data_IF_549608672610
#
_entry.id   IF_549608672610
#
_cell.length_a   1.000
_cell.length_b   1.000
_cell.length_c   1.000
_cell.angle_alpha   90.00
_cell.angle_beta   90.00
_cell.angle_gamma   90.00
#
_symmetry.space_group_name_H-M   'P 1'
#
loop_
_entity.id
_entity.type
_entity.pdbx_description
1 polymer ?
#
# COMPACT_ATOMS: atom_id res chain seq x y z
N UNK A 1 1.45 24.85 3.34
CA UNK A 1 1.16 23.77 4.16
C UNK A 1 -0.43 22.79 3.04
N UNK A 2 -0.63 21.71 3.29
CA UNK A 2 -1.71 20.73 2.59
C UNK A 2 -2.57 21.46 2.94
N UNK A 3 -3.92 21.54 1.83
CA UNK A 3 -5.41 21.94 2.72
C UNK A 3 -6.03 20.84 2.50
N UNK A 4 -6.77 20.38 3.25
CA UNK A 4 -7.57 18.96 3.36
C UNK A 4 -9.63 19.73 2.64
N UNK A 5 -9.54 19.00 1.35
CA UNK A 5 -11.08 19.61 0.84
C UNK A 5 -11.43 18.16 1.05
N UNK A 6 -13.21 18.16 0.58
CA UNK A 6 -13.74 17.08 0.29
C UNK A 6 -14.52 17.11 -1.16
N UNK A 7 -13.79 16.47 -2.14
CA UNK A 7 -14.75 16.40 -3.47
C UNK A 7 -15.45 15.32 -3.51
N UNK A 8 -16.75 15.37 -4.07
CA UNK A 8 -17.51 14.87 -4.33
C UNK A 8 -17.98 14.27 -6.20
N UNK A 9 -17.02 12.80 -6.09
CA UNK A 9 -16.94 12.04 -7.34
C UNK A 9 -17.86 11.81 -7.63
N UNK A 10 -17.81 10.55 -8.89
CA UNK A 10 -18.97 10.15 -9.53
C UNK A 10 -19.31 8.82 -8.63
N UNK A 11 -17.88 8.41 -7.69
CA UNK A 11 -18.60 7.11 -6.88
C UNK A 11 -18.60 7.20 -5.45
N UNK A 12 -17.79 8.17 -4.74
CA UNK A 12 -18.09 8.15 -3.28
C UNK A 12 -17.51 9.93 -3.13
N UNK A 13 -17.55 10.24 -1.52
CA UNK A 13 -16.85 11.44 -1.08
C UNK A 13 -15.49 11.32 -0.82
N UNK A 14 -14.81 11.87 -1.52
CA UNK A 14 -12.99 11.53 -1.11
C UNK A 14 -12.66 12.64 -0.29
N UNK A 15 -11.83 12.59 0.86
CA UNK A 15 -11.12 13.50 1.37
C UNK A 15 -9.67 13.66 0.47
N UNK A 16 -9.07 14.69 0.41
CA UNK A 16 -8.03 14.86 -0.55
C UNK A 16 -7.43 16.37 0.37
N UNK A 17 -5.96 15.69 0.85
CA UNK A 17 -5.26 16.82 0.59
C UNK A 17 -4.64 17.47 -0.51
N UNK A 18 -4.57 19.11 -0.56
CA UNK A 18 -3.97 19.33 -1.75
C UNK A 18 -3.16 20.90 -1.23
N UNK A 19 -1.94 20.29 -2.30
CA UNK A 19 -0.85 21.64 -2.04
C UNK A 19 -0.33 21.98 -3.61
N UNK A 20 0.16 23.04 -3.35
CA UNK A 20 1.00 23.62 -4.20
C UNK A 20 0.00 24.37 -5.30
N UNK A 21 0.68 24.51 -6.98
CA UNK A 21 -0.09 25.05 -7.69
C UNK A 21 -0.94 23.98 -8.84
N UNK A 22 -2.60 24.62 -8.81
CA UNK A 22 -3.06 24.28 -9.85
C UNK A 22 -3.09 24.14 -11.16
N UNK A 23 -2.34 24.77 -11.37
CA UNK A 23 -1.95 24.55 -12.93
C UNK A 23 -0.81 24.09 -12.52
N UNK A 24 0.04 23.27 -12.37
CA UNK A 24 1.58 22.64 -11.82
C UNK A 24 1.38 21.66 -12.67
N UNK A 25 2.76 20.48 -12.08
CA UNK A 25 2.84 19.20 -12.75
C UNK A 25 1.66 18.35 -11.97
N UNK A 26 0.98 17.88 -12.14
CA UNK A 26 0.34 17.05 -11.42
C UNK A 26 0.78 15.89 -10.31
N UNK A 27 0.60 15.97 -9.49
CA UNK A 27 1.31 14.45 -8.87
C UNK A 27 0.05 13.82 -7.87
N UNK A 28 -0.26 12.74 -7.65
CA UNK A 28 -1.08 11.77 -6.99
C UNK A 28 -0.35 11.06 -5.86
N UNK A 29 -0.48 11.08 -4.51
CA UNK A 29 0.35 10.71 -3.67
C UNK A 29 -1.14 9.26 -3.00
N UNK A 30 -0.72 7.78 -3.19
CA UNK A 30 -1.61 7.26 -2.57
C UNK A 30 -1.35 6.50 -1.37
N UNK A 31 -1.98 6.56 -0.04
CA UNK A 31 -1.30 5.80 0.84
C UNK A 31 -1.24 4.22 1.30
N UNK A 32 -0.91 3.82 2.04
CA UNK A 32 -0.66 2.23 2.72
C UNK A 32 -1.99 2.23 3.06
N UNK A 33 -1.34 0.86 3.94
CA UNK A 33 -3.47 0.19 4.44
C UNK A 33 -2.52 0.55 6.13
N UNK A 34 -3.97 0.85 6.63
CA UNK A 34 -3.87 1.20 8.15
C UNK A 34 -3.36 2.76 8.53
N UNK A 35 -3.27 3.69 7.30
CA UNK A 35 -2.69 5.22 7.29
C UNK A 35 -3.72 5.63 6.29
N UNK A 36 -3.94 6.92 6.32
CA UNK A 36 -4.35 8.73 5.63
C UNK A 36 -3.43 9.06 4.85
N UNK A 37 -4.06 9.77 3.86
CA UNK A 37 -3.45 10.95 3.44
C UNK A 37 -2.40 12.15 4.43
N UNK A 38 -2.53 11.72 5.29
CA UNK A 38 -2.01 12.35 6.45
C UNK A 38 -0.47 12.22 6.83
N UNK A 39 -0.09 10.75 6.33
CA UNK A 39 1.39 10.06 6.30
C UNK A 39 2.21 11.18 5.18
N UNK A 40 1.44 11.90 4.48
CA UNK A 40 2.02 12.74 3.15
C UNK A 40 2.43 13.63 3.64
N UNK A 41 1.61 14.50 4.95
CA UNK A 41 1.35 16.09 5.36
C UNK A 41 3.10 16.76 5.12
N UNK A 42 4.81 15.93 5.47
CA UNK A 42 5.78 16.38 5.23
C UNK A 42 5.58 16.74 4.25
N UNK A 43 6.19 15.05 3.47
CA UNK A 43 6.53 15.23 2.03
C UNK A 43 5.89 16.41 1.15
N UNK A 44 4.85 16.53 1.73
CA UNK A 44 3.78 17.48 0.29
C UNK A 44 4.43 19.08 1.13
N UNK A 45 5.07 19.06 1.89
CA UNK A 45 6.14 20.49 2.54
C UNK A 45 7.39 20.32 2.07
N UNK A 46 7.65 19.26 1.61
CA UNK A 46 8.71 19.52 0.84
C UNK A 46 9.05 19.40 -0.58
N UNK A 47 8.12 18.61 -1.48
CA UNK A 47 7.85 18.94 -2.99
C UNK A 47 7.69 20.28 -3.49
N UNK A 48 8.09 20.20 -4.94
CA UNK A 48 8.27 21.60 -5.09
C UNK A 48 6.72 22.30 -5.40
N UNK A 49 7.09 23.79 -4.96
CA UNK A 49 5.76 24.55 -4.68
C UNK A 49 4.44 24.57 -6.27
N UNK A 50 5.60 24.37 -7.19
CA UNK A 50 5.06 24.53 -8.39
C UNK A 50 4.59 23.33 -8.69
N UNK A 51 4.61 22.38 -8.36
CA UNK A 51 3.62 20.78 -8.61
C UNK A 51 2.37 20.97 -7.92
N UNK A 52 1.62 20.53 -8.33
CA UNK A 52 -0.13 20.28 -8.12
C UNK A 52 -0.50 19.05 -7.02
N UNK A 53 -0.28 18.87 -5.85
CA UNK A 53 0.39 17.67 -5.38
C UNK A 53 -1.22 17.05 -4.44
N UNK A 54 -1.88 16.42 -4.64
CA UNK A 54 -3.20 15.47 -4.20
C UNK A 54 -2.72 14.15 -3.80
N UNK A 55 -3.04 14.15 -2.19
CA UNK A 55 -3.08 12.91 -1.57
C UNK A 55 -4.18 12.30 -0.98
N UNK A 56 -5.14 11.98 -1.77
CA UNK A 56 -6.53 11.30 -1.30
C UNK A 56 -6.35 10.46 -0.19
N UNK A 57 -7.33 10.62 0.94
CA UNK A 57 -7.48 8.92 1.47
C UNK A 57 -8.49 8.15 0.56
N UNK A 58 -8.26 6.70 1.06
CA UNK A 58 -8.76 5.91 -0.16
C UNK A 58 -10.25 5.56 0.96
N UNK A 59 -11.07 4.75 0.42
CA UNK A 59 -12.67 4.47 0.36
C UNK A 59 -12.02 3.30 1.80
N UNK A 60 -12.89 3.95 3.36
CA UNK A 60 -12.77 3.21 4.72
C UNK A 60 -11.91 3.69 5.32
N UNK A 61 -10.69 4.80 4.79
CA UNK A 61 -10.10 4.90 5.48
C UNK A 61 -10.13 6.57 5.61
N UNK A 62 -9.36 7.38 6.56
CA UNK A 62 -9.31 8.65 6.63
C UNK A 62 -10.56 9.18 6.95
N UNK A 63 -10.94 10.55 6.35
CA UNK A 63 -12.04 11.27 6.14
C UNK A 63 -13.27 10.72 5.10
N UNK A 64 -12.21 10.30 3.92
CA UNK A 64 -13.45 9.69 3.20
C UNK A 64 -14.44 8.74 3.79
N UNK A 65 -14.92 8.45 2.58
CA UNK A 65 -16.37 8.30 2.79
C UNK A 65 -16.36 6.34 2.91
N UNK A 66 -17.19 6.14 3.64
CA UNK A 66 -17.05 4.75 4.60
C UNK A 66 -17.81 3.49 3.36
N UNK A 67 -17.27 3.00 2.33
CA UNK A 67 -17.70 1.96 1.65
C UNK A 67 -17.23 0.78 1.59
N UNK A 68 -18.10 -0.33 1.34
CA UNK A 68 -17.39 -1.23 1.12
C UNK A 68 -16.31 -1.58 0.00
N UNK A 69 -15.87 -2.68 0.61
CA UNK A 69 -14.67 -3.27 -0.37
C UNK A 69 -15.23 -4.28 -0.93
N UNK A 70 -15.18 -4.73 -1.98
CA UNK A 70 -15.90 -5.78 -2.98
C UNK A 70 -14.06 -7.10 -3.65
N UNK A 71 -13.89 -7.35 -2.59
CA UNK A 71 -12.54 -7.82 -2.53
C UNK A 71 -12.30 -9.02 -3.60
N UNK A 72 -13.47 -9.29 -4.37
CA UNK A 72 -13.43 -10.09 -5.54
C UNK A 72 -12.93 -9.45 -6.70
N UNK A 73 -12.73 -7.83 -6.65
CA UNK A 73 -12.04 -7.05 -7.78
C UNK A 73 -10.25 -6.68 -7.43
N UNK A 74 -9.87 -7.43 -6.19
CA UNK A 74 -8.83 -7.05 -5.90
C UNK A 74 -8.63 -5.33 -5.14
N UNK A 75 -7.94 -4.78 -5.58
CA UNK A 75 -7.89 -3.30 -5.76
C UNK A 75 -8.91 -2.45 -6.65
N UNK A 76 -9.35 -3.20 -7.59
CA UNK A 76 -10.07 -2.26 -8.27
C UNK A 76 -11.00 -1.13 -7.79
N UNK A 77 -11.86 -1.55 -6.79
CA UNK A 77 -12.66 -0.63 -6.43
C UNK A 77 -11.55 1.12 -6.28
N UNK A 78 -10.22 0.37 -5.52
CA UNK A 78 -9.68 1.96 -5.13
C UNK A 78 -9.15 2.52 -6.30
N UNK A 79 -8.64 1.95 -7.40
CA UNK A 79 -8.28 2.00 -8.29
C UNK A 79 -9.34 3.01 -9.29
N UNK A 80 -10.25 2.42 -9.74
CA UNK A 80 -11.66 3.26 -10.10
C UNK A 80 -12.55 4.63 -8.88
N UNK A 81 -12.02 4.30 -7.73
CA UNK A 81 -12.64 5.66 -7.47
C UNK A 81 -11.16 6.64 -6.81
N UNK A 82 -10.29 6.63 -7.26
CA UNK A 82 -8.72 7.31 -7.82
C UNK A 82 -8.87 7.80 -9.27
N UNK A 83 -9.39 7.19 -10.26
CA UNK A 83 -9.70 7.82 -11.42
C UNK A 83 -10.82 8.85 -11.17
N UNK A 84 -11.81 7.93 -10.72
CA UNK A 84 -13.00 9.04 -10.98
C UNK A 84 -12.76 10.97 -10.05
N UNK A 85 -11.14 10.78 -8.90
CA UNK A 85 -11.09 11.94 -8.51
C UNK A 85 -10.11 12.39 -8.91
N UNK A 86 -9.48 11.87 -10.71
CA UNK A 86 -8.66 12.63 -11.14
C UNK A 86 -9.32 13.46 -12.09
N UNK A 87 -10.71 13.00 -12.48
CA UNK A 87 -11.84 13.24 -13.43
C UNK A 87 -12.14 14.46 -12.67
N UNK A 88 -12.75 14.50 -11.55
CA UNK A 88 -13.78 15.35 -11.20
C UNK A 88 -12.23 16.46 -10.34
N UNK A 89 -11.35 16.49 -10.23
CA UNK A 89 -10.28 17.73 -10.39
C UNK A 89 -9.67 18.26 -11.26
N UNK A 90 -10.48 17.66 -12.72
CA UNK A 90 -9.86 17.92 -13.90
C UNK A 90 -8.98 17.58 -14.77
N UNK A 91 -8.24 16.82 -14.54
CA UNK A 91 -7.45 15.98 -14.81
C UNK A 91 -7.17 14.92 -15.59
N UNK A 92 -8.81 15.00 -15.93
CA UNK A 92 -9.03 13.99 -17.28
C UNK A 92 -8.25 14.17 -18.72
N UNK A 93 -7.18 13.40 -19.17
CA UNK A 93 -6.10 13.48 -19.76
C UNK A 93 -4.86 14.22 -19.77
N UNK A 94 -5.00 14.66 -18.79
CA UNK A 94 -3.59 15.38 -18.52
C UNK A 94 -2.83 13.65 -17.81
N UNK A 95 -1.37 13.67 -18.22
CA UNK A 95 -0.75 12.77 -17.50
C UNK A 95 -0.67 13.15 -16.33
N UNK A 96 -0.70 12.37 -15.12
CA UNK A 96 -0.31 12.51 -14.08
C UNK A 96 1.04 11.83 -13.27
N UNK A 97 1.90 12.11 -12.58
CA UNK A 97 2.77 11.48 -11.60
C UNK A 97 2.30 10.57 -10.28
N UNK A 98 2.13 9.35 -10.47
CA UNK A 98 1.58 8.57 -9.72
C UNK A 98 2.46 7.80 -8.57
N UNK A 99 2.44 7.63 -7.20
CA UNK A 99 3.14 7.73 -6.15
C UNK A 99 2.15 6.59 -5.28
N UNK A 100 2.36 5.53 -5.00
CA UNK A 100 2.16 4.30 -4.21
C UNK A 100 2.79 4.01 -3.23
N UNK A 101 2.45 4.06 -2.03
CA UNK A 101 3.00 3.40 -0.77
C UNK A 101 2.29 2.20 -0.16
N UNK A 102 2.62 0.94 -0.26
CA UNK A 102 2.34 0.06 0.63
C UNK A 102 1.00 -0.82 -0.33
N UNK A 103 -0.18 -0.76 0.08
CA UNK A 103 -1.41 -0.94 -0.39
C UNK A 103 -1.88 0.14 -1.49
N UNK A 104 -1.12 1.65 -1.28
CA UNK A 104 -1.32 2.35 -2.37
C UNK A 104 -0.61 1.73 -3.48
N UNK A 105 0.57 1.27 -3.21
CA UNK A 105 1.38 0.58 -4.40
C UNK A 105 0.83 -0.32 -4.94
N UNK A 106 -0.21 -1.06 -4.54
CA UNK A 106 -0.83 -1.84 -5.58
C UNK A 106 -1.69 -1.47 -6.18
N UNK A 107 -2.47 0.26 -5.28
CA UNK A 107 -3.56 0.83 -5.78
C UNK A 107 -3.02 1.11 -7.52
N UNK A 108 -1.84 1.58 -7.33
CA UNK A 108 -1.11 2.47 -8.54
C UNK A 108 -0.89 1.51 -9.27
N UNK A 109 -0.22 0.17 -9.05
CA UNK A 109 -0.11 -0.70 -10.36
C UNK A 109 -1.50 -1.49 -11.13
N UNK A 110 -2.68 -1.20 -10.08
CA UNK A 110 -4.02 -1.83 -10.73
C UNK A 110 -4.08 -0.48 -11.81
N UNK A 111 -4.31 1.08 -10.85
CA UNK A 111 -4.14 2.00 -12.11
C UNK A 111 -3.38 2.26 -12.91
N UNK A 112 -2.61 1.80 -13.01
CA UNK A 112 -1.12 1.29 -14.48
C UNK A 112 -1.67 0.63 -15.61
N UNK A 113 -2.67 -0.33 -15.24
CA UNK A 113 -3.50 -1.53 -16.15
C UNK A 113 -4.61 -1.03 -16.44
N UNK A 114 -5.20 0.04 -15.92
CA UNK A 114 -6.59 0.29 -16.29
C UNK A 114 -6.48 1.49 -16.92
N UNK A 115 -5.67 2.16 -16.80
CA UNK A 115 -5.18 3.80 -17.34
C UNK A 115 -3.92 4.04 -17.49
N UNK A 116 -3.43 3.06 -18.39
CA UNK A 116 -2.31 3.70 -18.19
C UNK A 116 -1.48 5.11 -19.35
N UNK A 117 -2.46 5.56 -20.07
CA UNK A 117 -2.22 6.49 -20.39
C UNK A 117 -2.20 7.74 -19.89
N UNK A 118 -2.75 7.58 -18.83
CA UNK A 118 -2.84 8.30 -17.64
C UNK A 118 -2.15 8.94 -16.80
N UNK A 119 -0.79 8.31 -17.13
CA UNK A 119 0.21 8.26 -16.07
C UNK A 119 1.42 8.72 -17.00
N UNK A 120 2.16 10.00 -16.29
CA UNK A 120 3.52 10.43 -16.78
C UNK A 120 4.32 9.76 -16.35
N UNK A 121 4.33 8.87 -14.95
CA UNK A 121 5.62 7.89 -14.54
C UNK A 121 4.70 7.15 -13.15
N UNK A 122 5.30 6.29 -12.87
CA UNK A 122 4.83 5.29 -11.67
C UNK A 122 5.94 5.34 -10.79
N UNK A 123 5.48 5.40 -9.15
CA UNK A 123 6.31 5.31 -8.51
C UNK A 123 5.76 4.68 -7.13
N UNK A 124 6.44 3.40 -7.10
CA UNK A 124 6.30 2.48 -5.82
C UNK A 124 7.16 2.27 -5.08
N UNK A 125 6.16 2.67 -3.78
CA UNK A 125 7.43 2.96 -2.30
C UNK A 125 6.71 1.62 -1.62
N UNK A 126 7.46 0.54 -1.43
CA UNK A 126 7.52 -0.45 -0.18
C UNK A 126 6.09 -0.92 -1.22
N UNK A 127 5.83 -1.39 -2.37
CA UNK A 127 4.37 -1.94 -2.64
C UNK A 127 3.77 -3.44 -2.40
N UNK A 128 2.92 -3.60 -1.78
CA UNK A 128 2.55 -4.86 -1.71
C UNK A 128 2.77 -5.52 -3.12
N UNK A 129 2.89 -7.01 -3.02
CA UNK A 129 3.70 -8.00 -4.38
C UNK A 129 2.80 -7.96 -5.38
N UNK A 130 2.90 -8.04 -6.40
CA UNK A 130 1.90 -7.98 -7.86
C UNK A 130 1.41 -9.26 -7.31
N UNK A 131 1.60 -10.07 -6.68
CA UNK A 131 0.92 -11.19 -6.40
C UNK A 131 0.58 -11.37 -4.96
N UNK A 132 -0.15 -9.99 -4.83
CA UNK A 132 -0.62 -10.21 -3.30
C UNK A 132 0.28 -10.38 -1.73
N UNK A 133 -0.65 -10.19 -0.32
CA UNK A 133 0.23 -10.45 0.43
C UNK A 133 -0.57 -11.80 1.10
N UNK A 134 0.60 -12.57 1.46
CA UNK A 134 0.60 -13.79 2.12
C UNK A 134 -0.10 -15.12 1.10
N UNK A 135 0.36 -16.27 1.68
CA UNK A 135 -0.12 -17.55 0.75
C UNK A 135 0.70 -18.02 -0.88
N UNK A 136 1.77 -17.34 -0.93
CA UNK A 136 2.07 -18.00 -2.02
C UNK A 136 3.87 -17.90 -2.06
N UNK A 137 4.57 -18.45 -2.87
CA UNK A 137 5.90 -19.66 -2.27
C UNK A 137 7.39 -19.14 -3.01
N UNK A 138 6.89 -18.65 -4.27
CA UNK A 138 7.99 -18.34 -5.26
C UNK A 138 7.97 -17.21 -6.09
N UNK A 139 9.16 -16.85 -6.92
CA UNK A 139 9.07 -15.39 -7.73
C UNK A 139 7.68 -15.08 -9.03
N UNK A 140 7.17 -16.15 -8.87
CA UNK A 140 6.05 -16.78 -9.68
C UNK A 140 4.90 -16.92 -9.44
N UNK A 141 4.62 -16.53 -8.11
CA UNK A 141 3.02 -16.27 -6.99
C UNK A 141 2.70 -17.47 -7.45
N UNK A 142 3.14 -18.62 -7.41
CA UNK A 142 2.21 -20.12 -7.02
C UNK A 142 1.96 -19.85 -5.64
N UNK A 143 0.68 -20.21 -5.39
CA UNK A 143 -0.20 -20.55 -3.92
C UNK A 143 0.37 -21.70 -3.04
N UNK A 144 0.63 -21.25 -1.71
CA UNK A 144 0.69 -22.48 -1.11
C UNK A 144 -0.10 -23.74 -1.16
N UNK A 145 -1.22 -22.78 -0.96
CA UNK A 145 -2.62 -23.98 -1.06
C UNK A 145 -3.73 -23.69 -2.39
N UNK A 146 -4.43 -24.20 -2.81
CA UNK A 146 -5.37 -24.25 -3.61
C UNK A 146 -6.22 -22.86 -3.67
N UNK A 147 -6.54 -22.68 -2.07
CA UNK A 147 -7.89 -22.24 -1.58
C UNK A 147 -7.08 -20.34 -1.01
N UNK A 148 -5.68 -20.54 -1.14
CA UNK A 148 -4.80 -19.37 -0.65
C UNK A 148 -5.01 -19.34 0.93
N UNK A 149 -5.19 -20.32 1.34
CA UNK A 149 -5.36 -20.56 3.26
C UNK A 149 -3.85 -19.47 3.53
N UNK A 150 -3.64 -18.69 4.61
CA UNK A 150 -2.94 -18.22 5.09
C UNK A 150 -2.31 -16.73 4.46
N UNK A 151 -3.94 -16.25 4.21
CA UNK A 151 -3.93 -14.58 3.24
C UNK A 151 -5.17 -14.24 4.09
N UNK A 152 -5.22 -12.69 3.31
CA UNK A 152 -7.02 -12.37 3.45
C UNK A 152 -6.88 -11.64 5.37
N UNK A 153 -8.46 -11.21 5.24
CA UNK A 153 -9.09 -10.92 6.31
C UNK A 153 -8.50 -11.29 7.99
N UNK A 154 -8.65 -12.99 7.94
CA UNK A 154 -8.65 -14.01 8.51
C UNK A 154 -7.19 -13.88 9.48
N UNK A 155 -5.80 -13.62 8.69
CA UNK A 155 -4.41 -13.60 8.69
C UNK A 155 -4.47 -12.15 10.22
N UNK A 156 -5.23 -11.14 10.21
CA UNK A 156 -5.06 -10.24 10.70
C UNK A 156 -4.90 -10.89 12.17
N UNK A 157 -4.35 -10.25 13.07
CA UNK A 157 -4.22 -9.43 14.85
C UNK A 157 -5.51 -9.26 15.14
N UNK A 158 -5.96 -10.51 16.07
CA UNK A 158 -7.59 -9.91 17.19
C UNK A 158 -7.65 -8.41 17.39
N UNK A 159 -6.27 -8.15 18.74
CA UNK A 159 -6.22 -7.42 18.90
C UNK A 159 -6.04 -6.23 18.96
N UNK A 160 -5.00 -6.33 17.74
CA UNK A 160 -5.05 -5.20 16.70
C UNK A 160 -6.18 -4.46 15.98
N UNK A 161 -6.81 -5.69 15.64
CA UNK A 161 -8.11 -5.33 15.05
C UNK A 161 -9.49 -4.55 16.20
N UNK A 162 -9.25 -5.35 17.09
CA UNK A 162 -10.02 -5.16 18.17
C UNK A 162 -9.82 -3.32 18.60
N UNK A 163 -8.07 -3.12 18.92
CA UNK A 163 -7.78 -1.48 19.31
C UNK A 163 -7.94 -0.69 18.53
N UNK A 164 -8.17 -1.19 16.74
CA UNK A 164 -8.32 -0.10 16.54
C UNK A 164 -9.92 0.46 16.52
N UNK A 165 -10.97 -0.73 16.16
CA UNK A 165 -12.39 -0.70 16.72
C UNK A 165 -12.67 0.20 18.08
N UNK A 166 -11.99 -0.31 18.66
CA UNK A 166 -11.92 1.00 20.07
C UNK A 166 -11.89 2.01 20.49
N UNK A 167 -10.81 2.44 18.64
CA UNK A 167 -10.09 3.73 18.69
C UNK A 167 -9.09 4.16 19.76
N UNK A 168 -8.13 2.80 20.00
CA UNK A 168 -7.20 3.29 21.26
C UNK A 168 -5.87 3.62 20.51
N UNK A 169 -5.75 5.18 21.27
CA UNK A 169 -4.49 5.35 21.06
C UNK A 169 -3.35 5.57 22.28
N UNK A 170 -3.56 5.10 22.65
CA UNK A 170 -2.98 4.34 24.38
C UNK A 170 -1.18 3.14 23.84
N UNK A 171 -0.10 2.91 25.06
CA UNK A 171 0.72 2.26 24.56
C UNK A 171 1.10 0.78 25.32
N UNK A 172 -0.17 0.39 25.50
CA UNK A 172 0.20 -0.59 26.79
C UNK A 172 0.02 -2.05 26.27
N UNK A 173 0.22 -2.08 25.27
CA UNK A 173 0.03 -3.32 24.26
C UNK A 173 1.32 -3.05 23.61
N UNK A 174 1.85 -4.26 23.15
CA UNK A 174 2.94 -4.25 21.37
C UNK A 174 1.92 -4.68 20.56
N UNK A 175 0.64 -4.99 20.99
CA UNK A 175 -0.62 -4.61 19.31
C UNK A 175 -1.19 -3.37 19.47
N UNK A 176 -0.91 -2.35 19.91
CA UNK A 176 -1.81 -0.94 19.74
C UNK A 176 -1.09 -0.40 18.65
N UNK A 177 -2.00 0.11 17.94
CA UNK A 177 -1.70 1.20 16.60
C UNK A 177 -0.81 1.84 16.61
N UNK A 178 -0.34 2.56 17.93
CA UNK A 178 0.82 3.15 18.42
C UNK A 178 2.24 2.29 18.21
N UNK A 179 2.42 1.06 19.00
CA UNK A 179 3.33 0.59 18.99
C UNK A 179 3.54 -0.16 17.56
N UNK A 180 2.32 -0.68 16.97
CA UNK A 180 3.12 -1.49 15.77
C UNK A 180 2.74 -0.72 15.25
N UNK A 181 2.89 0.99 14.62
CA UNK A 181 3.38 1.72 13.69
C UNK A 181 4.52 2.00 14.37
N UNK A 182 5.37 2.20 15.65
CA UNK A 182 6.47 2.57 15.45
C UNK A 182 7.18 1.54 15.69
N UNK A 183 7.06 0.12 15.36
CA UNK A 183 7.97 -0.75 15.78
C UNK A 183 7.93 -1.13 13.75
N UNK A 184 7.36 -0.83 13.41
CA UNK A 184 7.14 -2.18 12.00
C UNK A 184 6.51 -0.87 10.81
N UNK A 185 6.31 0.27 11.14
CA UNK A 185 6.04 1.24 9.81
C UNK A 185 7.61 1.81 10.09
N UNK A 186 7.91 2.06 10.43
CA UNK A 186 9.61 2.62 10.51
C UNK A 186 10.65 1.62 10.97
N UNK A 187 11.76 1.69 11.06
CA UNK A 187 13.36 1.27 11.44
C UNK A 187 13.92 1.32 12.77
N UNK A 188 13.49 0.91 13.83
CA UNK A 188 13.68 1.25 14.96
C UNK A 188 15.70 1.68 15.39
N UNK A 189 16.11 2.52 15.67
CA UNK A 189 15.10 3.41 16.80
C UNK A 189 14.87 4.77 16.09
N UNK A 190 14.50 4.73 14.96
CA UNK A 190 13.70 6.22 14.17
C UNK A 190 12.53 5.93 15.19
N UNK A 191 12.23 7.97 15.29
CA UNK A 191 11.59 7.88 16.29
C UNK A 191 10.72 9.32 15.87
N UNK A 192 9.28 9.63 16.06
CA UNK A 192 8.15 10.72 15.17
C UNK A 192 8.56 11.71 16.58
N UNK A 193 8.43 12.94 16.27
CA UNK A 193 7.98 14.09 17.19
C UNK A 193 6.55 13.42 17.84
N UNK A 194 6.20 13.68 19.64
CA UNK A 194 4.98 13.24 20.12
C UNK A 194 3.81 13.59 19.04
N UNK A 195 3.80 15.29 18.51
CA UNK A 195 3.07 15.90 18.00
C UNK A 195 2.72 14.92 16.83
N UNK A 196 3.77 14.96 15.72
CA UNK A 196 3.66 13.96 14.93
C UNK A 196 3.29 12.77 14.77
N UNK A 197 3.40 11.71 15.52
CA UNK A 197 3.59 10.81 16.08
C UNK A 197 1.89 10.47 16.57
N UNK A 198 1.32 11.57 17.81
CA UNK A 198 -0.42 11.44 17.85
C UNK A 198 -1.28 12.18 16.38
N UNK A 199 -0.60 12.51 15.76
CA UNK A 199 -1.68 13.09 14.16
C UNK A 199 -1.25 11.24 13.64
N UNK A 200 -0.39 11.15 13.71
CA UNK A 200 -0.42 9.44 12.25
C UNK A 200 -1.70 8.51 13.50
N UNK A 201 -1.06 8.36 14.69
CA UNK A 201 -2.12 7.25 15.57
C UNK A 201 -3.39 7.81 14.93
N UNK A 202 -3.66 8.97 15.47
CA UNK A 202 -5.26 9.91 15.24
C UNK A 202 -5.47 9.25 13.91
N UNK A 203 -5.24 9.18 12.91
CA UNK A 203 -5.37 8.96 11.46
C UNK A 203 -5.73 7.42 11.04
N UNK A 204 -4.64 6.56 11.95
CA UNK A 204 -5.00 5.06 11.49
C UNK A 204 -6.37 4.77 12.37
N UNK A 205 -6.90 5.73 13.44
CA UNK A 205 -7.99 5.66 14.24
C UNK A 205 -9.05 5.54 13.17
N UNK A 206 -8.74 6.48 12.66
CA UNK A 206 -9.78 6.70 11.11
C UNK A 206 -10.37 5.24 10.57
N UNK A 207 -9.64 4.35 10.59
CA UNK A 207 -9.55 3.17 9.58
C UNK A 207 -11.31 2.22 10.00
N UNK A 208 -11.82 2.16 9.09
CA UNK A 208 -13.35 1.78 9.09
C UNK A 208 -13.62 0.40 9.36
N UNK A 209 -13.69 -0.41 10.56
CA UNK A 209 -13.75 -1.48 11.11
C UNK A 209 -14.43 -2.83 10.62
N UNK A 210 -14.47 -3.70 10.41
CA UNK A 210 -15.59 -4.75 9.85
C UNK A 210 -15.32 -5.50 8.79
N UNK A 211 -16.39 -6.39 8.58
CA UNK A 211 -16.24 -7.06 7.24
C UNK A 211 -16.11 -6.74 5.92
N UNK A 212 -17.01 -5.72 6.13
CA UNK A 212 -17.02 -4.62 4.50
C UNK A 212 -15.40 -3.83 4.38
N UNK A 213 -14.60 -3.57 5.46
CA UNK A 213 -13.65 -2.77 5.58
C UNK A 213 -12.14 -3.26 5.77
N UNK A 214 -12.25 -2.86 7.02
CA UNK A 214 -10.24 -3.47 7.71
C UNK A 214 -10.78 -4.12 8.90
N UNK A 215 -10.51 -5.86 8.61
CA UNK A 215 -9.92 -6.79 7.84
C UNK A 215 -10.56 -7.40 6.52
N UNK A 216 -11.54 -7.20 7.14
CA UNK A 216 -12.38 -7.92 5.90
C UNK A 216 -13.13 -9.28 6.74
N UNK A 217 -14.17 -10.07 5.87
CA UNK A 217 -14.10 -11.40 6.27
C UNK A 217 -13.42 -12.45 6.14
N UNK A 218 -13.83 -13.50 6.41
CA UNK A 218 -12.94 -14.99 6.08
C UNK A 218 -13.73 -16.53 6.01
N UNK A 219 -12.89 -17.27 5.63
CA UNK A 219 -13.45 -18.42 4.94
C UNK A 219 -12.46 -19.24 5.62
N UNK A 220 -13.53 -20.18 6.14
CA UNK A 220 -12.73 -21.64 6.94
C UNK A 220 -11.86 -22.41 5.99
N UNK A 221 -10.92 -22.92 6.23
CA UNK A 221 -10.14 -23.62 5.47
C UNK A 221 -9.69 -24.85 6.00
N UNK A 222 -9.47 -26.19 5.95
CA UNK A 222 -8.93 -27.52 6.19
C UNK A 222 -7.50 -27.04 5.99
N UNK A 223 -6.95 -26.43 5.13
CA UNK A 223 -5.46 -26.11 5.25
C UNK A 223 -4.93 -24.98 6.35
N UNK A 224 -3.37 -24.91 6.79
CA UNK A 224 -3.00 -23.76 7.72
C UNK A 224 -3.14 -23.07 6.92
N UNK A 225 -3.08 -21.61 7.89
CA UNK A 225 -3.93 -21.38 9.20
C UNK A 225 -5.33 -21.90 9.75
N UNK A 226 -6.32 -22.45 8.61
CA UNK A 226 -7.31 -22.79 9.02
C UNK A 226 -7.79 -21.85 8.24
N UNK A 227 -7.92 -20.35 7.73
CA UNK A 227 -8.29 -19.30 7.04
C UNK A 227 -7.82 -18.86 5.87
N UNK A 228 -8.80 -18.97 5.47
CA UNK A 228 -8.67 -18.15 3.64
C UNK A 228 -9.47 -16.99 3.50
N UNK A 229 -9.16 -16.49 2.38
CA UNK A 229 -9.26 -15.21 1.95
C UNK A 229 -11.26 -14.99 1.85
N UNK A 230 -11.72 -14.16 2.23
CA UNK A 230 -13.07 -14.06 2.20
C UNK A 230 -13.44 -13.06 0.81
N UNK A 231 -14.65 -12.60 0.83
CA UNK A 231 -15.19 -11.74 -0.23
C UNK A 231 -15.43 -10.37 -0.39
N UNK A 232 -15.01 -10.11 0.55
CA UNK A 232 -15.10 -8.35 1.24
C UNK A 232 -14.12 -7.68 2.33
N UNK A 233 -13.74 -6.59 1.85
CA UNK A 233 -12.50 -6.19 2.81
C UNK A 233 -11.22 -5.70 2.67
N UNK A 234 -10.56 -5.01 3.05
CA UNK A 234 -8.86 -4.51 2.84
C UNK A 234 -7.91 -5.93 2.59
N UNK A 235 -7.49 -6.62 3.52
CA UNK A 235 -7.19 -7.47 3.49
C UNK A 235 -7.21 -8.22 2.84
N UNK A 236 -8.66 -8.65 2.12
CA UNK A 236 -8.67 -9.72 1.30
C UNK A 236 -8.82 -9.56 -0.22
N UNK A 237 -9.18 -7.88 -0.58
CA UNK A 237 -8.70 -7.38 -1.54
C UNK A 237 -7.18 -7.41 -1.91
N UNK A 238 -6.32 -7.19 -0.80
CA UNK A 238 -4.87 -7.88 -0.71
C UNK A 238 -4.32 -9.07 -1.27
N UNK A 239 -5.00 -10.49 -0.79
CA UNK A 239 -5.13 -11.32 -0.49
C UNK A 239 -4.59 -12.02 -2.12
N UNK A 240 -3.68 -13.09 -2.17
CA UNK A 240 -3.02 -13.74 -3.85
C UNK A 240 -4.28 -14.14 -3.87
N UNK A 241 -5.61 -14.51 -4.05
CA UNK A 241 -6.52 -15.24 -4.64
C UNK A 241 -7.52 -14.05 -5.61
N UNK A 242 -7.81 -13.13 -4.85
CA UNK A 242 -7.82 -11.72 -5.46
C UNK A 242 -7.23 -10.27 -5.48
N UNK A 243 -6.06 -10.61 -5.77
CA UNK A 243 -5.19 -9.56 -5.86
C UNK A 243 -4.34 -10.46 -7.03
N UNK A 244 -4.13 -9.78 -8.24
CA UNK A 244 -3.26 -9.90 -8.98
C UNK A 244 -2.93 -8.34 -9.98
N UNK A 245 -1.30 -7.88 -10.03
CA UNK A 245 -1.26 -6.93 -10.81
C UNK A 245 -0.01 -7.09 -11.25
N UNK A 246 0.16 -8.51 -12.06
CA UNK A 246 0.89 -9.02 -13.13
C UNK A 246 0.76 -8.58 -14.55
N UNK A 247 0.07 -8.56 -14.75
CA UNK A 247 -0.46 -7.96 -16.23
C UNK A 247 0.30 -6.30 -16.33
N UNK A 248 0.83 -5.50 -15.85
CA UNK A 248 1.55 -4.19 -16.05
C UNK A 248 2.61 -4.78 -16.75
N UNK A 249 3.54 -5.68 -16.96
CA UNK A 249 3.96 -6.44 -17.77
C UNK A 249 3.93 -5.99 -19.09
N UNK A 250 2.35 -5.98 -19.36
CA UNK A 250 2.05 -6.21 -20.94
C UNK A 250 0.76 -4.50 -21.41
N UNK A 251 1.31 -3.41 -20.12
CA UNK A 251 0.01 -2.14 -20.54
C UNK A 251 0.80 -1.48 -21.92
N UNK A 252 0.04 -0.63 -22.70
CA UNK A 252 0.80 0.36 -23.43
C UNK A 252 -0.42 1.71 -23.32
N UNK A 253 -0.11 2.59 -23.14
CA UNK A 253 1.56 2.41 -22.80
C UNK A 253 2.23 2.53 -21.40
N UNK A 254 4.13 2.65 -21.42
CA UNK A 254 4.47 1.69 -20.57
C UNK A 254 5.37 3.07 -19.92
N UNK A 255 4.60 3.95 -18.96
CA UNK A 255 5.29 4.93 -17.85
C UNK A 255 6.57 4.32 -17.60
N UNK A 256 7.61 4.99 -17.31
CA UNK A 256 8.42 4.84 -16.49
C UNK A 256 8.15 4.65 -15.21
N UNK A 257 8.91 3.55 -14.16
CA UNK A 257 8.39 3.11 -12.99
C UNK A 257 9.90 3.45 -11.89
N UNK A 258 9.65 3.53 -11.06
CA UNK A 258 10.63 3.86 -10.24
C UNK A 258 9.86 3.43 -8.60
N UNK A 259 10.70 2.39 -8.56
CA UNK A 259 10.59 1.25 -7.32
C UNK A 259 11.08 1.65 -6.52
N UNK A 260 10.65 2.23 -4.96
CA UNK A 260 11.38 3.20 -3.50
C UNK A 260 11.46 1.95 -2.63
N UNK A 261 12.19 1.34 -2.10
CA UNK A 261 12.16 0.89 -0.83
C UNK A 261 13.45 1.04 0.45
N UNK A 262 12.54 0.71 1.93
CA UNK A 262 13.87 0.87 3.06
C UNK A 262 14.36 -0.40 2.89
N UNK A 263 15.96 -0.88 3.11
CA UNK A 263 16.48 -1.60 3.16
C UNK A 263 16.10 -2.76 5.02
N UNK A 264 15.86 -2.14 5.41
CA UNK A 264 15.03 -2.60 6.46
C UNK A 264 13.52 -2.83 7.10
N UNK A 265 12.90 -3.14 5.86
CA UNK A 265 11.65 -3.10 5.48
C UNK A 265 11.14 -4.81 6.56
N UNK A 266 10.02 -4.25 7.51
CA UNK A 266 9.83 -5.50 8.38
C UNK A 266 8.57 -6.23 7.39
N UNK A 267 7.94 -5.32 7.04
CA UNK A 267 6.26 -5.28 6.67
C UNK A 267 6.60 -6.09 5.20
N UNK A 268 6.80 -5.25 3.96
CA UNK A 268 7.50 -6.09 2.26
C UNK A 268 8.61 -6.03 2.59
N UNK A 269 8.51 -7.37 3.19
CA UNK A 269 9.88 -8.01 2.54
C UNK A 269 10.05 -9.40 2.68
N UNK A 270 11.20 -10.25 1.67
CA UNK A 270 11.56 -11.88 1.80
C UNK A 270 11.20 -12.16 3.35
N UNK A 271 11.19 -12.12 4.70
CA UNK A 271 11.58 -11.94 6.01
C UNK A 271 10.18 -11.61 6.71
N UNK A 272 9.31 -11.12 6.19
CA UNK A 272 8.25 -10.06 6.39
C UNK A 272 7.77 -10.87 7.99
N UNK A 273 8.13 -9.92 9.07
CA UNK A 273 7.36 -10.01 10.35
C UNK A 273 5.46 -10.48 10.47
N UNK A 274 4.77 -9.77 8.82
CA UNK A 274 3.37 -9.53 8.59
C UNK A 274 2.70 -11.19 7.70
N UNK A 275 3.56 -11.76 7.90
CA UNK A 275 3.59 -13.10 6.43
C UNK A 275 3.31 -14.35 7.78
N UNK A 276 2.54 -14.99 7.36
CA UNK A 276 2.63 -16.31 8.10
C UNK A 276 3.71 -17.07 7.78
N UNK A 277 3.99 -17.84 6.61
CA UNK A 277 5.48 -18.28 6.45
C UNK A 277 6.45 -18.25 7.47
N UNK A 278 6.58 -16.63 7.11
CA UNK A 278 8.06 -16.41 7.65
C UNK A 278 7.59 -16.52 9.71
N UNK A 279 6.05 -16.21 9.91
CA UNK A 279 6.34 -16.14 11.30
C UNK A 279 6.17 -17.32 11.81
N UNK A 280 5.78 -18.36 11.43
CA UNK A 280 5.61 -19.79 11.38
C UNK A 280 7.35 -20.46 11.63
N UNK A 281 7.79 -20.20 10.52
CA UNK A 281 9.46 -20.62 10.54
C UNK A 281 10.10 -19.74 11.68
N UNK A 282 9.93 -18.54 12.07
CA UNK A 282 10.49 -18.07 13.55
C UNK A 282 9.82 -18.93 14.91
N UNK A 283 8.85 -20.10 14.75
CA UNK A 283 7.73 -20.57 15.83
C UNK A 283 6.90 -19.66 16.18
N UNK A 284 6.30 -18.03 15.87
CA UNK A 284 5.83 -17.50 16.13
C UNK A 284 3.85 -17.92 16.31
N UNK A 285 3.39 -18.81 14.98
CA UNK A 285 2.63 -19.07 14.47
C UNK A 285 2.84 -20.50 14.84
N UNK A 286 2.08 -21.46 15.69
CA UNK A 286 1.65 -22.71 16.47
C UNK A 286 1.50 -23.99 14.88
N UNK A 287 1.47 -24.72 14.84
CA UNK A 287 0.95 -25.97 13.86
C UNK A 287 1.52 -24.95 12.14
N UNK A 288 2.78 -24.33 11.96
CA UNK A 288 3.52 -24.62 10.84
C UNK A 288 3.85 -25.95 9.97
N UNK A 289 3.23 -25.89 8.61
CA UNK A 289 3.52 -27.41 8.13
C UNK A 289 5.22 -27.51 7.53
N UNK A 290 5.78 -26.38 7.73
CA UNK A 290 7.24 -26.67 6.94
C UNK A 290 7.26 -25.80 5.51
N UNK A 291 8.71 -25.48 5.63
CA UNK A 291 8.90 -25.17 4.23
C UNK A 291 8.87 -25.07 3.10
N UNK A 292 8.82 -26.31 2.88
CA UNK A 292 8.27 -27.12 1.39
C UNK A 292 6.87 -27.05 1.40
N UNK A 293 5.75 -26.60 2.13
CA UNK A 293 4.57 -26.48 2.08
C UNK A 293 4.22 -25.05 2.26
N UNK A 294 4.55 -24.66 2.92
CA UNK A 294 4.34 -23.21 3.44
C UNK A 294 5.44 -22.11 3.65
N UNK A 295 6.10 -21.98 2.90
CA UNK A 295 7.37 -20.69 3.12
C UNK A 295 7.18 -19.58 3.56
N UNK A 296 8.14 -18.86 3.62
CA UNK A 296 8.09 -17.22 3.73
C UNK A 296 7.71 -16.77 2.08
N UNK A 297 6.91 -15.42 2.21
CA UNK A 297 6.72 -15.37 0.52
C UNK A 297 8.21 -14.57 0.50
N UNK A 298 8.27 -14.42 -0.80
CA UNK A 298 9.68 -13.77 -1.30
C UNK A 298 8.70 -12.21 -2.28
N UNK A 299 8.20 -11.23 -1.41
CA UNK A 299 7.90 -10.30 -1.70
C UNK A 299 8.78 -9.83 -2.73
N UNK A 300 9.84 -9.21 -2.13
CA UNK A 300 10.73 -8.63 -3.10
C UNK A 300 11.28 -9.01 -4.31
N UNK A 301 11.32 -10.60 -4.06
CA UNK A 301 11.91 -11.18 -5.24
C UNK A 301 10.50 -11.12 -6.52
N UNK A 302 9.30 -11.31 -6.08
CA UNK A 302 8.22 -11.32 -6.87
C UNK A 302 7.98 -10.06 -7.39
N UNK A 303 7.89 -8.80 -6.93
CA UNK A 303 8.33 -7.40 -7.18
C UNK A 303 9.73 -7.34 -8.68
N UNK A 304 10.52 -7.47 -7.90
CA UNK A 304 11.45 -7.66 -9.30
C UNK A 304 11.25 -8.23 -10.49
N UNK A 305 11.04 -9.73 -9.91
CA UNK A 305 10.82 -10.59 -11.05
C UNK A 305 9.66 -9.68 -12.24
N UNK A 306 8.95 -9.26 -11.87
CA UNK A 306 7.93 -8.54 -12.77
C UNK A 306 8.20 -7.41 -13.14
N UNK A 307 9.28 -6.89 -12.67
CA UNK A 307 9.61 -5.29 -12.91
C UNK A 307 10.85 -5.69 -14.12
N UNK A 308 11.24 -6.71 -14.11
CA UNK A 308 12.36 -7.02 -14.85
C UNK A 308 11.67 -7.81 -16.61
N UNK A 309 10.70 -8.24 -16.01
CA UNK A 309 9.82 -8.71 -17.45
C UNK A 309 8.86 -7.71 -17.94
N UNK A 310 8.43 -6.32 -16.81
CA UNK A 310 8.40 -5.09 -17.88
C UNK A 310 9.13 -4.51 -18.39
N UNK A 311 10.45 -4.25 -17.56
CA UNK A 311 11.58 -3.89 -18.85
C UNK A 311 11.72 -4.94 -20.00
N UNK A 312 11.73 -6.12 -20.07
CA UNK A 312 12.00 -7.26 -20.72
C UNK A 312 10.85 -6.61 -22.40
N UNK A 313 9.67 -6.55 -21.89
CA UNK A 313 8.90 -5.97 -22.87
C UNK A 313 8.68 -4.48 -23.30
N UNK A 314 9.80 -3.83 -22.82
CA UNK A 314 10.00 -2.42 -23.74
C UNK A 314 9.64 -1.08 -22.40
N UNK A 315 9.27 -1.50 -21.17
CA UNK A 315 9.49 -0.73 -19.95
C UNK A 315 10.89 -0.25 -19.66
N UNK A 316 10.78 0.65 -18.87
CA UNK A 316 11.71 1.30 -17.92
C UNK A 316 11.56 0.91 -16.15
N UNK A 317 12.34 0.44 -15.81
CA UNK A 317 12.23 1.30 -14.10
C UNK A 317 13.99 1.18 -13.67
N UNK A 318 13.40 1.64 -12.44
CA UNK A 318 14.84 2.03 -11.34
C UNK A 318 14.16 1.16 -9.96
N UNK A 319 15.24 0.99 -9.71
CA UNK A 319 14.75 -0.05 -8.36
C UNK A 319 16.04 1.04 -7.20
N UNK A 320 15.56 2.08 -6.10
CA UNK A 320 15.88 2.96 -5.22
C UNK A 320 16.08 1.86 -4.02
N UNK A 321 16.97 2.12 -3.41
CA UNK A 321 16.84 1.00 -2.16
C UNK A 321 17.57 2.29 -0.82
N UNK A 322 16.51 2.74 -0.21
CA UNK A 322 17.44 4.14 1.04
C UNK A 322 17.54 3.14 1.91
N UNK A 323 18.76 3.67 2.36
CA UNK A 323 19.85 2.43 3.54
C UNK A 323 18.82 3.12 4.69
N UNK A 324 18.81 2.62 6.05
CA UNK A 324 18.27 2.81 7.44
C UNK A 324 16.88 3.36 7.49
N UNK A 325 16.34 2.77 6.20
CA UNK A 325 14.99 2.76 6.55
C UNK A 325 14.05 1.61 6.34
N UNK A 326 12.94 1.57 7.24
CA UNK A 326 11.94 0.55 7.04
C UNK A 326 11.08 0.42 5.89
N UNK A 327 9.73 0.24 6.56
CA UNK A 327 8.64 0.74 5.84
C UNK A 327 8.06 2.06 4.92
N UNK A 328 8.56 2.85 5.28
CA UNK A 328 8.31 3.93 5.22
C UNK A 328 9.16 5.40 5.27
N UNK A 329 9.91 4.78 3.77
CA UNK A 329 11.67 5.69 3.72
C UNK A 329 10.76 7.20 2.81
N UNK A 330 9.69 7.41 2.89
CA UNK A 330 9.31 8.87 2.54
C UNK A 330 9.35 9.77 3.91
N UNK A 331 9.09 8.83 5.06
CA UNK A 331 9.33 9.68 6.54
C UNK A 331 10.50 9.84 7.17
N UNK A 332 11.17 8.70 7.03
CA UNK A 332 12.35 8.19 7.90
C UNK A 332 13.87 8.95 6.96
N UNK A 333 14.02 8.50 6.10
CA UNK A 333 15.07 9.49 5.48
C UNK A 333 14.25 10.60 4.02
N UNK A 334 13.67 11.36 4.36
CA UNK A 334 13.08 12.20 3.56
C UNK A 334 13.72 13.34 2.47
N UNK A 335 15.16 13.40 2.98
CA UNK A 335 16.43 14.09 1.88
C UNK A 335 16.70 13.01 0.60
N UNK A 336 17.47 11.62 0.89
CA UNK A 336 17.41 10.75 0.02
C UNK A 336 15.93 9.81 -0.86
N UNK A 337 14.92 10.14 0.11
CA UNK A 337 13.81 10.05 -0.77
C UNK A 337 13.54 11.17 -2.06
N UNK A 338 13.70 12.20 -1.90
CA UNK A 338 13.05 13.59 -2.12
C UNK A 338 13.59 13.78 -3.34
N UNK A 339 15.40 13.29 -3.32
CA UNK A 339 16.43 12.89 -4.48
C UNK A 339 15.65 11.90 -5.43
N UNK A 340 15.55 11.15 -5.27
CA UNK A 340 15.37 10.16 -5.75
C UNK A 340 13.76 10.40 -6.71
N UNK A 341 12.91 10.69 -5.53
CA UNK A 341 11.38 10.78 -6.55
C UNK A 341 11.18 12.15 -7.16
N UNK A 342 12.06 13.28 -6.82
CA UNK A 342 11.97 14.50 -7.33
C UNK A 342 12.62 14.63 -9.14
N UNK A 343 13.86 13.62 -8.75
CA UNK A 343 14.56 13.83 -10.09
C UNK A 343 13.80 12.38 -11.28
N UNK A 344 13.22 11.54 -10.31
CA UNK A 344 12.03 10.61 -11.21
C UNK A 344 10.88 11.53 -12.35
N UNK A 345 10.22 12.65 -11.22
CA UNK A 345 9.26 13.04 -11.77
C UNK A 345 9.55 14.01 -12.83
N UNK A 346 11.00 14.94 -12.54
CA UNK A 346 11.78 16.16 -13.56
C UNK A 346 12.40 15.20 -14.92
N UNK A 347 12.42 14.19 -14.91
CA UNK A 347 13.13 13.65 -15.92
C UNK A 347 11.63 13.35 -16.60
N UNK A 348 11.08 12.94 -16.10
CA UNK A 348 9.09 12.49 -17.02
C UNK A 348 7.91 13.26 -17.60
N UNK A 349 8.77 14.82 -17.11
CA UNK A 349 7.67 16.00 -17.12
C UNK A 349 7.72 16.65 -18.22
#
# INVERSE_FOLDING_TARGET
MAELQVISTSRLRTAVRVSGDPDGIPVLLVHGNVSSSRFFDELMGLLPPLWYVLAPDLRGFGDSERLPVDARRGVGDYAEDLHSLVEAMGLAGTPVHLLGWSLGGGVAMQYAIDHPAQLASLTLVAPVSPYGFGGTKDAEGTPCFPDYAGSGGGTANPEFVKRLADRDAGQDSDFSPRNVMSAFYFKPPFHLEEERESAYVASMLQTAVGEDNYPGDLIPSANWPTVAPGKRGILNSLAAGNFNTVDIVDIDPKPPILWIRGDSDQIVSDTSLFDLGFLGQIGAVPGWPGVDIFPPQPMLAQTRAVLERYQTNGGRYEEEVIEDAGHSPHIEQPEAFLEAFVSSVRRNS
#
